data_IF_462891318057
#
_entry.id   IF_462891318057
#
_cell.length_a   1.000
_cell.length_b   1.000
_cell.length_c   1.000
_cell.angle_alpha   90.00
_cell.angle_beta   90.00
_cell.angle_gamma   90.00
#
_symmetry.space_group_name_H-M   'P 1'
#
loop_
_entity.id
_entity.type
_entity.pdbx_description
1 polymer ?
#
# COMPACT_ATOMS: atom_id res chain seq x y z
N UNK A 1 -3.40 56.50 10.66
CA UNK A 1 -2.70 56.27 12.19
C UNK A 1 -3.76 54.80 12.42
N UNK A 2 -2.96 53.99 11.51
CA UNK A 2 -3.83 52.56 12.63
C UNK A 2 -3.16 51.41 11.22
N UNK A 3 -2.04 50.72 11.75
CA UNK A 3 -1.30 49.29 10.86
C UNK A 3 -2.31 48.76 12.43
N UNK A 4 -1.95 47.03 11.65
CA UNK A 4 -2.36 45.94 12.41
C UNK A 4 -3.68 45.21 11.94
N UNK A 5 -3.34 44.14 11.55
CA UNK A 5 -2.69 43.10 11.80
C UNK A 5 -3.02 42.19 10.23
N UNK A 6 -1.87 41.95 9.69
CA UNK A 6 -1.43 40.65 8.52
C UNK A 6 -1.57 39.69 9.52
N UNK A 7 -2.49 38.41 9.24
CA UNK A 7 -2.86 37.48 9.88
C UNK A 7 -1.41 36.51 8.97
N UNK A 8 -0.62 36.36 9.58
CA UNK A 8 0.88 35.67 9.16
C UNK A 8 0.55 34.07 9.40
N UNK A 9 0.05 33.30 8.14
CA UNK A 9 -0.36 31.80 8.30
C UNK A 9 1.49 31.31 8.30
N UNK A 10 1.91 30.90 9.76
CA UNK A 10 2.88 30.42 10.17
C UNK A 10 2.73 28.78 9.85
N UNK A 11 2.29 27.82 9.05
CA UNK A 11 3.09 26.47 8.62
C UNK A 11 4.26 26.39 7.89
N UNK A 12 5.24 26.10 8.34
CA UNK A 12 6.41 25.80 7.20
C UNK A 12 6.31 24.62 7.15
N UNK A 13 6.62 24.12 6.21
CA UNK A 13 6.87 23.32 5.10
C UNK A 13 6.13 21.53 5.20
N UNK A 14 5.01 22.06 4.92
CA UNK A 14 3.83 20.74 4.43
C UNK A 14 4.48 20.17 3.29
N UNK A 15 5.20 19.67 3.57
CA UNK A 15 6.14 18.74 2.37
C UNK A 15 4.80 18.05 0.87
N UNK A 16 4.93 18.78 -0.31
CA UNK A 16 3.99 18.28 -1.71
C UNK A 16 3.57 16.38 -1.38
N UNK A 17 2.98 16.23 -0.41
CA UNK A 17 2.48 15.15 -0.67
C UNK A 17 2.40 14.43 -1.77
N UNK A 18 3.27 13.52 -1.98
CA UNK A 18 3.99 12.74 -3.64
C UNK A 18 2.99 11.85 -3.29
N UNK A 19 1.56 11.74 -3.83
CA UNK A 19 0.23 10.74 -4.51
C UNK A 19 1.13 10.06 -4.76
N UNK A 20 1.78 8.54 -4.25
CA UNK A 20 1.82 7.51 -4.70
C UNK A 20 0.44 6.61 -5.20
N UNK A 21 0.44 6.65 -6.47
CA UNK A 21 -0.61 6.04 -7.03
C UNK A 21 -0.48 5.44 -8.34
N UNK A 22 -1.19 4.65 -8.05
CA UNK A 22 -1.12 3.13 -9.35
C UNK A 22 -1.50 3.81 -10.55
N UNK A 23 -0.60 3.40 -11.47
CA UNK A 23 -0.68 3.89 -12.62
C UNK A 23 -1.60 3.08 -13.71
N UNK A 24 -2.45 1.92 -13.25
CA UNK A 24 -3.29 1.63 -14.12
C UNK A 24 -4.79 1.89 -13.41
N UNK A 25 -4.75 1.61 -12.03
CA UNK A 25 -6.29 2.26 -11.84
C UNK A 25 -6.01 3.67 -11.14
N UNK A 26 -5.66 4.61 -11.03
CA UNK A 26 -5.08 5.58 -10.80
C UNK A 26 -5.78 6.35 -9.63
N UNK A 27 -5.60 4.82 -8.48
CA UNK A 27 -6.16 5.27 -7.14
C UNK A 27 -4.82 5.41 -6.19
N UNK A 28 -5.07 6.13 -5.56
CA UNK A 28 -3.95 6.36 -4.34
C UNK A 28 -3.57 4.99 -3.39
N UNK A 29 -2.40 4.90 -3.01
CA UNK A 29 -2.04 4.37 -2.09
C UNK A 29 -2.52 4.40 -0.76
N UNK A 30 -3.27 3.62 -0.12
CA UNK A 30 -4.10 3.62 1.29
C UNK A 30 -3.18 2.54 2.53
N UNK A 31 -2.70 2.53 3.35
CA UNK A 31 -1.93 1.27 4.30
C UNK A 31 -2.88 0.59 4.52
N UNK A 32 -4.73 0.42 3.86
CA UNK A 32 -5.07 -0.99 3.73
C UNK A 32 -5.37 -1.60 2.67
N UNK A 33 -4.72 -1.01 1.26
CA UNK A 33 -4.47 -1.22 -0.20
C UNK A 33 -3.40 -2.21 -0.42
N UNK A 34 -3.26 -3.55 -0.29
CA UNK A 34 -2.19 -4.41 -0.82
C UNK A 34 -1.39 -3.45 -2.09
N UNK A 35 0.18 -3.56 -1.64
CA UNK A 35 0.64 -3.19 -2.59
C UNK A 35 1.97 -4.29 -3.22
N UNK A 36 1.58 -4.57 -4.24
CA UNK A 36 3.32 -5.08 -4.95
C UNK A 36 3.88 -4.31 -5.95
N UNK A 37 5.28 -4.63 -5.89
CA UNK A 37 6.25 -4.28 -6.03
C UNK A 37 7.05 -5.28 -7.96
N UNK A 38 7.43 -4.59 -8.34
CA UNK A 38 7.89 -5.71 -9.46
C UNK A 38 9.66 -5.71 -9.33
N UNK A 39 10.46 -6.52 -8.76
CA UNK A 39 12.04 -6.84 -8.87
C UNK A 39 12.51 -6.11 -9.93
N UNK A 40 12.30 -5.94 -11.45
CA UNK A 40 13.37 -5.12 -12.57
C UNK A 40 13.23 -4.08 -12.44
N UNK A 41 12.24 -3.76 -12.23
CA UNK A 41 11.44 -2.40 -12.54
C UNK A 41 11.69 -1.27 -11.72
N UNK A 42 10.88 -1.51 -10.04
CA UNK A 42 10.60 -1.07 -9.38
C UNK A 42 9.47 -0.15 -9.55
N UNK A 43 8.45 -0.44 -10.14
CA UNK A 43 7.19 0.06 -10.68
C UNK A 43 6.22 -0.57 -9.50
N UNK A 44 5.68 0.44 -8.51
CA UNK A 44 5.00 -0.26 -7.63
C UNK A 44 3.08 0.10 -7.95
N UNK A 45 2.97 -1.19 -7.90
CA UNK A 45 1.04 -1.41 -8.75
C UNK A 45 0.18 -2.01 -7.08
N UNK A 46 -1.43 -1.64 -7.06
CA UNK A 46 -2.28 -2.43 -6.56
C UNK A 46 -1.99 -3.77 -6.28
N UNK A 47 -2.77 -4.50 -5.74
CA UNK A 47 -2.44 -5.68 -5.79
C UNK A 47 -3.53 -6.28 -6.60
N UNK A 48 -4.98 -6.00 -6.54
CA UNK A 48 -6.30 -6.50 -8.06
C UNK A 48 -5.29 -6.10 -9.25
N UNK A 49 -4.52 -4.89 -9.49
CA UNK A 49 -4.01 -4.38 -10.66
C UNK A 49 -3.21 -5.60 -10.86
N UNK A 50 -1.98 -5.93 -9.77
CA UNK A 50 -0.53 -6.94 -10.03
C UNK A 50 -1.51 -7.48 -10.99
N UNK A 51 -2.50 -8.62 -10.42
CA UNK A 51 -2.99 -10.16 -10.08
C UNK A 51 -3.76 -9.93 -11.77
N UNK A 52 -4.32 -8.87 -12.43
CA UNK A 52 -5.30 -8.72 -13.46
C UNK A 52 -4.08 -8.54 -14.43
N UNK A 53 -3.33 -7.75 -14.64
CA UNK A 53 -2.72 -7.38 -15.55
C UNK A 53 -1.29 -7.65 -15.33
N UNK A 54 -0.32 -7.65 -14.49
CA UNK A 54 0.89 -7.79 -14.64
C UNK A 54 1.08 -9.55 -14.62
N UNK A 55 0.16 -10.31 -13.79
CA UNK A 55 0.62 -11.58 -13.70
C UNK A 55 -0.19 -12.66 -15.40
N UNK A 56 -1.15 -11.87 -16.28
CA UNK A 56 -1.54 -12.19 -16.70
C UNK A 56 -0.90 -11.89 -18.38
N UNK A 57 -0.17 -10.39 -18.59
CA UNK A 57 0.69 -10.72 -19.51
C UNK A 57 2.12 -10.60 -19.63
N UNK A 58 2.65 -10.95 -18.30
CA UNK A 58 4.01 -11.15 -17.67
C UNK A 58 5.07 -9.87 -18.13
N UNK A 59 4.75 -8.52 -17.92
CA UNK A 59 5.36 -7.59 -18.35
C UNK A 59 4.81 -6.12 -17.77
N UNK A 60 5.57 -5.52 -17.39
CA UNK A 60 5.23 -4.17 -16.65
C UNK A 60 4.69 -3.20 -17.89
N UNK A 61 3.42 -2.51 -17.24
CA UNK A 61 2.32 -1.84 -18.17
C UNK A 61 3.04 -0.44 -18.06
N UNK A 62 4.15 -0.27 -17.64
CA UNK A 62 4.97 1.39 -17.43
C UNK A 62 6.27 1.57 -18.00
N UNK A 63 7.05 -0.08 -18.15
CA UNK A 63 8.21 0.16 -18.98
C UNK A 63 8.17 -1.33 -19.89
N UNK A 64 7.45 -2.24 -20.02
CA UNK A 64 7.20 -2.89 -21.36
C UNK A 64 8.20 -3.99 -20.77
N UNK A 65 9.20 -3.85 -19.69
CA UNK A 65 10.44 -4.76 -18.72
C UNK A 65 9.47 -6.41 -18.70
N UNK A 66 10.01 -7.75 -18.86
CA UNK A 66 9.49 -8.94 -18.60
C UNK A 66 10.18 -9.08 -17.57
N UNK A 67 8.58 -9.68 -16.71
CA UNK A 67 8.58 -10.17 -15.14
C UNK A 67 7.92 -11.54 -15.42
N UNK A 68 8.81 -12.17 -14.48
CA UNK A 68 8.53 -13.30 -13.89
C UNK A 68 7.44 -13.49 -12.77
N UNK A 69 6.81 -14.42 -12.36
CA UNK A 69 6.23 -14.97 -11.43
C UNK A 69 6.66 -14.79 -10.14
N UNK A 70 8.00 -14.77 -10.16
CA UNK A 70 9.08 -14.85 -8.64
C UNK A 70 9.43 -12.98 -8.40
N UNK A 71 9.01 -12.28 -9.42
CA UNK A 71 9.48 -11.26 -9.51
C UNK A 71 9.00 -9.93 -8.86
N UNK A 72 7.15 -10.54 -8.63
CA UNK A 72 6.47 -9.90 -8.36
C UNK A 72 6.71 -10.14 -6.55
N UNK A 73 6.81 -8.75 -6.25
CA UNK A 73 7.18 -8.89 -4.22
C UNK A 73 5.93 -8.40 -3.84
N UNK A 74 5.18 -9.06 -3.10
CA UNK A 74 3.13 -8.50 -2.36
C UNK A 74 4.34 -8.03 -0.82
N UNK A 75 4.05 -6.67 -0.98
CA UNK A 75 4.15 -5.79 0.40
C UNK A 75 3.18 -6.12 1.32
N UNK A 76 3.85 -7.22 2.33
CA UNK A 76 2.71 -7.10 3.34
C UNK A 76 2.38 -5.84 4.28
N UNK A 77 1.10 -5.57 4.25
CA UNK A 77 1.06 -4.21 5.38
C UNK A 77 1.35 -4.94 6.49
N UNK A 78 2.67 -3.84 7.50
CA UNK A 78 2.86 -4.26 8.77
C UNK A 78 1.75 -3.02 9.42
N UNK A 79 1.55 -3.92 10.71
CA UNK A 79 0.80 -2.75 11.62
C UNK A 79 0.66 -4.19 12.72
N UNK A 80 1.81 -3.06 13.53
CA UNK A 80 1.89 -3.84 14.91
C UNK A 80 0.56 -3.44 16.02
N UNK A 81 -0.10 -5.17 16.20
CA UNK A 81 -1.60 -4.70 17.46
C UNK A 81 -1.76 -6.38 17.43
N UNK A 82 -1.18 -7.17 18.56
CA UNK A 82 -1.21 -7.99 19.43
C UNK A 82 -2.27 -9.16 18.62
N UNK A 83 -2.27 -9.09 17.22
CA UNK A 83 -3.24 -10.31 16.00
C UNK A 83 -2.86 -10.37 15.06
N UNK A 84 -1.73 -11.45 14.76
CA UNK A 84 -1.45 -11.20 13.69
C UNK A 84 -2.50 -11.67 12.54
N UNK A 85 -2.16 -11.16 11.49
CA UNK A 85 -3.18 -10.73 10.46
C UNK A 85 -3.64 -12.78 9.55
N UNK A 86 -4.61 -13.17 10.30
CA UNK A 86 -5.18 -14.64 9.84
C UNK A 86 -6.02 -14.77 11.04
N UNK A 87 -6.98 -15.70 10.02
CA UNK A 87 -7.86 -16.69 11.08
C UNK A 87 -7.56 -17.16 11.93
N UNK A 88 -7.48 -16.72 13.01
CA UNK A 88 -6.59 -17.60 14.50
C UNK A 88 -8.28 -17.70 15.40
N UNK A 89 -8.64 -18.56 15.34
CA UNK A 89 -9.69 -19.39 16.23
C UNK A 89 -9.25 -19.76 17.36
N UNK A 90 -8.97 -19.21 18.42
CA UNK A 90 -8.90 -19.50 19.94
C UNK A 90 -9.90 -20.33 20.36
N UNK A 91 -9.49 -21.93 20.44
CA UNK A 91 -10.54 -22.74 20.89
C UNK A 91 -9.95 -22.52 22.63
N UNK A 92 -10.80 -22.54 23.47
CA UNK A 92 -10.66 -22.79 24.98
C UNK A 92 -11.11 -23.82 25.24
N UNK A 93 -10.44 -25.25 25.98
CA UNK A 93 -10.42 -26.01 26.46
C UNK A 93 -10.79 -25.77 27.60
N UNK A 94 -12.52 -25.81 28.00
CA UNK A 94 -12.31 -26.14 29.59
C UNK A 94 -13.16 -27.35 29.81
N UNK A 95 -12.54 -27.97 31.04
CA UNK A 95 -13.16 -29.40 31.39
C UNK A 95 -14.66 -29.07 32.34
N UNK A 96 -15.33 -29.56 30.90
CA UNK A 96 -17.04 -29.48 31.14
C UNK A 96 -17.54 -30.26 32.04
N UNK A 97 -17.77 -29.31 33.05
CA UNK A 97 -18.98 -30.05 34.04
C UNK A 97 -18.21 -30.90 35.38
N UNK A 98 -17.63 -30.67 36.51
CA UNK A 98 -17.79 -31.51 37.30
C UNK A 98 -19.01 -31.11 38.22
#
# INVERSE_FOLDING_TARGET
>A
FETAMEDYDESETKQAKVSSICPICRKGFTNTTQLSILRPCGHVFCGSCCDKFVKKDGKCQTCAHKIKAKDVIVMRGEGSGFSGGGAKEARRFDVAFQ
#
